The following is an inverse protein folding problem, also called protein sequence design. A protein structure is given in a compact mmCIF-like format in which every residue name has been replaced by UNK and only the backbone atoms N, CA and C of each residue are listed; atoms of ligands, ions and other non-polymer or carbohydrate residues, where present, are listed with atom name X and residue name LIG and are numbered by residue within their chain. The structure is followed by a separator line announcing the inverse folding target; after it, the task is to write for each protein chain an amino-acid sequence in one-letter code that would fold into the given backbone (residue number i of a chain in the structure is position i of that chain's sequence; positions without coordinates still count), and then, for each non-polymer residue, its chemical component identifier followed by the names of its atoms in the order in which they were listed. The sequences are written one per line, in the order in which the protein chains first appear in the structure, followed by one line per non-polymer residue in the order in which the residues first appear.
data_IF_362500286896
#
_entry.id   IF_362500286896
#
_cell.length_a   1.000
_cell.length_b   1.000
_cell.length_c   1.000
_cell.angle_alpha   90.00
_cell.angle_beta   90.00
_cell.angle_gamma   90.00
#
_symmetry.space_group_name_H-M   'P 1'
#
loop_
_entity.id
_entity.type
_entity.pdbx_description
1 polymer ?
#
# COMPACT_ATOMS: atom_id res chain seq x y z
N UNK A 1 -3.39 -3.50 -8.56
CA UNK A 1 -2.37 -2.19 -8.01
C UNK A 1 -1.39 -2.90 -7.63
N UNK A 2 -0.04 -2.15 -8.07
CA UNK A 2 1.42 -2.51 -7.35
C UNK A 2 1.56 -2.10 -6.08
N UNK A 3 2.84 -2.51 -5.20
CA UNK A 3 3.77 -2.33 -4.47
C UNK A 3 3.65 -0.63 -4.38
N UNK A 4 3.98 -0.41 -5.23
CA UNK A 4 4.24 1.34 -5.34
C UNK A 4 2.99 2.18 -5.39
N UNK A 5 1.79 1.57 -6.07
CA UNK A 5 0.62 2.56 -6.04
C UNK A 5 0.60 2.60 -4.70
N UNK A 6 0.71 1.04 -3.60
CA UNK A 6 0.07 1.27 -2.80
C UNK A 6 1.02 1.88 -1.26
N UNK A 7 2.26 2.89 -1.97
CA UNK A 7 3.25 3.29 -1.09
C UNK A 7 4.24 2.37 -0.69
N UNK A 8 4.41 1.27 -1.69
CA UNK A 8 5.64 0.57 -1.16
C UNK A 8 7.03 0.99 -2.15
N UNK A 9 7.83 0.10 -2.49
CA UNK A 9 9.00 0.81 -2.87
C UNK A 9 9.39 -0.43 -4.16
N UNK A 10 8.88 -1.14 -4.65
CA UNK A 10 8.66 -2.52 -5.57
C UNK A 10 7.56 -2.44 -6.20
N UNK A 11 7.78 -3.54 -7.65
CA UNK A 11 6.85 -3.55 -8.51
C UNK A 11 5.81 -4.81 -8.58
N UNK A 12 6.06 -5.21 -7.36
CA UNK A 12 5.26 -6.84 -7.08
C UNK A 12 3.36 -6.17 -7.26
N UNK A 13 2.84 -7.00 -8.29
CA UNK A 13 1.50 -6.67 -8.49
C UNK A 13 0.35 -7.26 -7.62
N UNK A 14 -0.53 -6.76 -6.81
CA UNK A 14 -1.47 -7.16 -6.23
C UNK A 14 -2.90 -7.65 -6.67
N UNK A 15 -3.91 -8.62 -7.17
CA UNK A 15 -4.79 -8.10 -7.35
C UNK A 15 -6.38 -9.05 -6.70
N UNK A 16 -7.41 -8.33 -6.23
CA UNK A 16 -7.84 -8.39 -5.33
C UNK A 16 -9.48 -7.70 -5.98
N UNK A 17 -10.43 -8.48 -5.37
CA UNK A 17 -11.22 -7.80 -5.62
C UNK A 17 -12.48 -6.65 -5.20
N UNK A 18 -11.41 -6.95 -3.98
CA UNK A 18 -11.87 -5.63 -3.31
C UNK A 18 -10.74 -4.70 -2.54
N UNK A 19 -10.99 -3.52 -2.35
CA UNK A 19 -10.10 -2.43 -1.74
C UNK A 19 -9.73 -3.05 -0.60
N UNK A 20 -10.40 -3.58 0.22
CA UNK A 20 -10.20 -4.13 1.43
C UNK A 20 -9.23 -5.60 1.37
N UNK A 21 -9.46 -6.37 0.16
CA UNK A 21 -8.59 -7.46 0.25
C UNK A 21 -7.21 -6.74 -0.01
N UNK A 22 -7.21 -6.08 -1.32
CA UNK A 22 -5.81 -5.31 -1.62
C UNK A 22 -5.09 -4.81 -0.53
N UNK A 23 -5.74 -4.52 0.79
CA UNK A 23 -4.95 -3.69 2.02
C UNK A 23 -4.16 -5.15 2.50
N UNK A 24 -4.67 -6.05 2.80
CA UNK A 24 -4.49 -6.53 3.53
C UNK A 24 -3.02 -7.42 2.66
N UNK A 25 -3.23 -7.98 0.92
CA UNK A 25 -2.16 -8.24 0.51
C UNK A 25 -1.21 -7.40 0.50
N UNK A 26 -1.18 -5.83 0.84
CA UNK A 26 -0.08 -4.60 0.64
C UNK A 26 0.48 -5.05 2.09
N UNK A 27 -0.39 -5.72 3.21
CA UNK A 27 0.02 -5.48 4.37
C UNK A 27 1.36 -6.42 5.17
N UNK A 28 0.51 -7.98 4.07
CA UNK A 28 1.46 -8.84 4.07
C UNK A 28 2.73 -9.12 3.59
N UNK A 29 2.93 -8.01 2.29
CA UNK A 29 4.01 -7.67 1.70
C UNK A 29 4.97 -6.54 2.63
N UNK A 30 4.24 -5.97 3.28
CA UNK A 30 5.51 -4.84 3.72
C UNK A 30 5.82 -5.49 4.92
N UNK A 31 5.42 -6.44 5.83
CA UNK A 31 5.38 -7.22 6.58
C UNK A 31 6.67 -8.46 6.28
N UNK A 32 6.72 -8.88 5.18
CA UNK A 32 7.56 -9.45 4.90
C UNK A 32 8.94 -9.33 4.53
N UNK A 33 8.95 -7.74 3.77
CA UNK A 33 10.11 -6.99 3.46
C UNK A 33 10.63 -6.37 4.32
N UNK A 34 9.40 -6.23 5.61
CA UNK A 34 10.13 -5.72 7.16
C UNK A 34 11.26 -7.02 7.84
N UNK A 35 10.81 -8.10 7.49
CA UNK A 35 11.66 -9.14 7.87
C UNK A 35 13.02 -9.04 7.81
N UNK A 36 12.48 -9.26 6.22
CA UNK A 36 13.88 -9.23 5.56
C UNK A 36 15.03 -8.31 5.31
N UNK A 37 14.63 -7.71 6.20
CA UNK A 37 15.27 -5.71 6.17
C UNK A 37 15.81 -5.33 5.02
N UNK A 38 14.47 -5.05 4.07
CA UNK A 38 14.38 -4.47 2.49
C UNK A 38 14.90 -2.76 3.04
N UNK A 39 15.99 -2.22 2.62
CA UNK A 39 15.97 -0.73 3.01
C UNK A 39 15.05 -0.23 2.02
N UNK A 40 14.61 -0.36 1.33
CA UNK A 40 13.77 0.66 0.04
C UNK A 40 12.04 0.40 1.05
N UNK A 41 11.37 -0.60 1.21
CA UNK A 41 10.34 -0.83 2.14
C UNK A 41 10.43 -0.11 3.32
N UNK A 42 11.90 -0.62 3.95
CA UNK A 42 11.97 0.47 5.19
C UNK A 42 11.80 1.59 5.17
N UNK A 43 12.68 2.78 4.53
CA UNK A 43 12.21 3.66 4.19
C UNK A 43 10.68 4.00 4.29
N UNK A 44 10.02 3.46 3.15
CA UNK A 44 8.70 4.29 3.05
C UNK A 44 7.99 3.53 4.03
N UNK A 45 7.86 2.65 4.68
CA UNK A 45 7.21 2.41 5.88
C UNK A 45 7.60 3.85 7.44
N UNK A 46 8.99 4.26 6.75
CA UNK A 46 9.29 5.18 7.64
C UNK A 46 7.92 6.34 7.80
N UNK A 47 7.82 6.53 6.07
CA UNK A 47 7.79 7.99 5.37
C UNK A 47 6.04 7.66 5.72
N UNK A 48 5.39 6.50 5.73
CA UNK A 48 3.98 6.12 5.93
C UNK A 48 3.50 6.11 7.40
N UNK A 49 4.78 5.82 8.05
CA UNK A 49 4.58 6.34 9.72
C UNK A 49 4.10 7.66 10.38
N UNK A 50 4.93 8.62 9.29
CA UNK A 50 4.83 10.03 9.50
C UNK A 50 3.95 10.42 9.01
N UNK A 51 3.40 10.12 8.42
CA UNK A 51 1.79 10.38 7.78
C UNK A 51 1.02 10.04 8.58
N UNK A 52 1.09 8.77 8.54
CA UNK A 52 -0.76 8.22 10.11
C UNK A 52 -0.43 8.68 11.19
N UNK A 53 0.45 9.49 11.67
CA UNK A 53 0.11 10.41 12.92
C UNK A 53 -0.50 11.56 12.48
N UNK A 54 -0.91 12.06 11.79
CA UNK A 54 -2.13 12.83 11.70
C UNK A 54 -3.30 11.74 11.09
N UNK A 55 -4.54 12.35 11.79
CA UNK A 55 -5.66 11.24 11.60
C UNK A 55 -5.92 11.74 9.91
N UNK A 56 -5.94 13.09 9.56
CA UNK A 56 -6.55 13.62 8.53
C UNK A 56 -5.53 12.98 7.40
N UNK A 57 -4.37 13.06 7.45
CA UNK A 57 -3.58 12.45 6.79
C UNK A 57 -3.30 10.73 5.93
N UNK A 58 -4.00 10.19 7.29
CA UNK A 58 -4.12 8.78 6.99
C UNK A 58 -5.62 8.79 6.26
N UNK A 59 -6.54 9.20 6.36
CA UNK A 59 -8.15 9.20 6.25
C UNK A 59 -7.77 9.97 4.27
N UNK A 60 -7.05 11.08 4.10
CA UNK A 60 -6.60 11.49 2.66
C UNK A 60 -6.03 10.23 2.06
N UNK A 61 -5.23 9.52 2.64
CA UNK A 61 -4.20 9.02 1.54
C UNK A 61 -5.20 7.57 1.48
N UNK A 62 -5.95 7.05 2.28
CA UNK A 62 -6.77 6.26 2.11
C UNK A 62 -7.91 6.13 1.15
N UNK A 63 -8.62 7.63 1.11
CA UNK A 63 -9.46 7.36 0.21
C UNK A 63 -8.93 7.60 -1.59
N UNK A 64 -7.74 8.40 -1.39
CA UNK A 64 -6.56 8.26 -2.12
C UNK A 64 -6.68 7.09 -3.24
N UNK A 65 -6.45 6.14 -2.69
CA UNK A 65 -5.90 4.67 -2.74
C UNK A 65 -6.39 4.15 -3.06
N UNK A 66 -8.18 4.45 -2.61
CA UNK A 66 -9.21 3.44 -3.21
C UNK A 66 -9.49 3.95 -3.91
N UNK A 67 -9.81 5.54 -4.55
CA UNK A 67 -10.19 5.93 -6.00
C UNK A 67 -9.37 5.53 -6.80
N UNK A 68 -7.57 5.19 -6.49
CA UNK A 68 -7.28 4.43 -7.59
C UNK A 68 -7.20 3.33 -7.89
N UNK A 69 -7.53 2.23 -7.10
CA UNK A 69 -8.27 0.95 -6.94
C UNK A 69 -9.51 0.68 -7.76
N UNK A 70 -10.19 1.61 -7.74
CA UNK A 70 -11.63 1.96 -8.29
C UNK A 70 -11.58 2.26 -9.97
N UNK A 71 -10.44 2.77 -9.80
CA UNK A 71 -10.38 3.30 -11.42
C UNK A 71 -9.97 2.35 -12.31
N UNK A 72 -9.26 1.10 -11.18
CA UNK A 72 -8.30 0.22 -12.20
C UNK A 72 -8.94 -0.70 -13.19
N UNK A 73 -9.03 -1.01 -14.39
CA UNK A 73 -10.00 -1.92 -15.11
C UNK A 73 -10.26 -3.57 -13.69
N UNK A 74 -11.25 -3.93 -14.05
CA UNK A 74 -11.57 -5.01 -13.58
C UNK A 74 -10.39 -6.01 -13.63
N UNK A 75 -10.61 -6.33 -12.63
CA UNK A 75 -9.53 -7.86 -12.82
C UNK A 75 -9.71 -9.29 -12.95
N UNK A 76 -9.95 -9.75 -13.90
CA UNK A 76 -10.82 -10.95 -13.78
C UNK A 76 -9.67 -12.35 -14.15
#
# INVERSE_FOLDING_TARGET
MTCKQLGGACDIEFHAATFEEMAQLSQQHGTEMFQKNDEGHMKVMSEMAELMKDPKGMIDWMESKQREFEALPEDK
#
